data_IF_212479605995
#
_entry.id   IF_212479605995
#
_cell.length_a   1.000
_cell.length_b   1.000
_cell.length_c   1.000
_cell.angle_alpha   90.00
_cell.angle_beta   90.00
_cell.angle_gamma   90.00
#
_symmetry.space_group_name_H-M   'P 1'
#
loop_
_entity.id
_entity.type
_entity.pdbx_description
1 polymer ?
#
# COMPACT_ATOMS: atom_id res chain seq x y z
N UNK A 1 -12.39 -22.44 14.16
CA UNK A 1 -11.96 -20.71 14.49
C UNK A 1 -10.15 -20.85 14.11
N UNK A 2 -9.63 -20.92 14.86
CA UNK A 2 -7.81 -20.58 14.85
C UNK A 2 -7.41 -20.93 14.02
N UNK A 3 -7.64 -22.22 13.01
CA UNK A 3 -6.99 -22.65 11.63
C UNK A 3 -7.47 -21.83 10.41
N UNK A 4 -8.70 -21.29 10.40
CA UNK A 4 -8.98 -20.48 9.45
C UNK A 4 -8.70 -18.82 9.35
N UNK A 5 -8.69 -18.33 10.75
CA UNK A 5 -7.89 -17.19 10.89
C UNK A 5 -6.10 -17.10 10.67
N UNK A 6 -5.48 -18.02 11.24
CA UNK A 6 -4.17 -18.41 10.44
C UNK A 6 -4.08 -18.45 9.09
N UNK A 7 -5.06 -19.54 7.90
CA UNK A 7 -5.44 -19.37 6.98
C UNK A 7 -5.23 -17.68 6.05
N UNK A 8 -6.35 -17.27 6.77
CA UNK A 8 -6.71 -15.43 6.34
C UNK A 8 -5.18 -14.47 6.49
N UNK A 9 -4.57 -14.82 7.54
CA UNK A 9 -3.73 -14.22 8.07
C UNK A 9 -2.73 -14.44 7.01
N UNK A 10 -2.40 -15.48 6.37
CA UNK A 10 -1.39 -16.20 5.62
C UNK A 10 -1.79 -15.28 4.37
N UNK A 11 -3.35 -15.75 3.99
CA UNK A 11 -3.52 -15.32 2.81
C UNK A 11 -3.68 -13.76 2.31
N UNK A 12 -3.85 -13.09 3.28
CA UNK A 12 -3.67 -11.86 3.26
C UNK A 12 -2.43 -10.81 3.18
N UNK A 13 -1.58 -11.40 3.74
CA UNK A 13 0.18 -11.23 3.67
C UNK A 13 0.52 -11.61 2.27
N UNK A 14 0.17 -12.57 1.84
CA UNK A 14 0.65 -13.20 0.46
C UNK A 14 0.56 -12.42 -0.98
N UNK A 15 -1.12 -11.98 -0.66
CA UNK A 15 -1.63 -10.89 -1.51
C UNK A 15 -1.47 -9.59 -1.88
N UNK A 16 -1.47 -9.05 -0.35
CA UNK A 16 -0.49 -7.94 -0.31
C UNK A 16 0.74 -7.22 -0.32
N UNK A 17 1.12 -8.59 -0.14
CA UNK A 17 2.93 -8.09 0.08
C UNK A 17 3.17 -8.04 -1.87
N UNK A 18 2.36 -9.28 -2.69
CA UNK A 18 2.81 -9.85 -4.30
C UNK A 18 1.96 -8.10 -5.06
N UNK A 19 0.94 -7.79 -4.40
CA UNK A 19 0.79 -6.60 -4.92
C UNK A 19 1.67 -5.47 -4.85
N UNK A 20 2.39 -5.42 -3.79
CA UNK A 20 3.22 -4.11 -3.43
C UNK A 20 4.66 -4.32 -4.41
N UNK A 21 5.03 -5.71 -4.30
CA UNK A 21 6.44 -5.96 -5.16
C UNK A 21 5.81 -5.61 -6.77
N UNK A 22 4.69 -6.55 -7.14
CA UNK A 22 4.55 -6.53 -8.28
C UNK A 22 4.25 -4.34 -8.55
N UNK A 23 3.61 -3.68 -7.76
CA UNK A 23 3.69 -2.36 -8.07
C UNK A 23 4.57 -1.68 -7.76
N UNK A 24 5.44 -1.91 -7.14
CA UNK A 24 7.23 -1.20 -7.16
C UNK A 24 8.15 -1.87 -8.17
N UNK A 25 8.00 -2.86 -8.64
CA UNK A 25 8.89 -3.51 -10.01
C UNK A 25 8.02 -2.63 -11.05
N UNK A 26 6.47 -2.54 -11.69
CA UNK A 26 6.51 -2.03 -12.56
C UNK A 26 6.68 -0.63 -12.86
N UNK A 27 6.87 0.39 -11.67
CA UNK A 27 7.38 1.72 -11.80
C UNK A 27 8.71 1.53 -12.02
N UNK A 28 9.33 0.97 -11.48
CA UNK A 28 10.83 0.92 -11.91
C UNK A 28 11.02 0.79 -12.99
N UNK A 29 10.57 -0.24 -13.90
CA UNK A 29 10.61 0.07 -15.31
C UNK A 29 10.18 0.90 -16.19
N UNK A 30 9.63 1.96 -15.41
CA UNK A 30 9.32 3.50 -16.17
C UNK A 30 8.93 3.78 -15.26
N UNK A 31 9.93 4.84 -15.08
CA UNK A 31 10.32 6.18 -14.04
C UNK A 31 9.68 6.80 -14.51
N UNK A 32 9.77 7.41 -15.94
CA UNK A 32 9.47 8.40 -16.79
C UNK A 32 7.99 8.39 -16.24
N UNK A 33 7.10 7.39 -16.32
CA UNK A 33 6.11 7.30 -17.04
C UNK A 33 5.23 7.72 -15.41
N UNK A 34 5.92 6.93 -14.85
CA UNK A 34 5.47 7.10 -13.31
C UNK A 34 5.57 8.84 -12.80
N UNK A 35 6.73 9.09 -12.94
CA UNK A 35 6.66 10.89 -12.91
C UNK A 35 5.59 11.78 -13.20
N UNK A 36 5.41 10.96 -14.58
CA UNK A 36 4.53 11.54 -15.85
C UNK A 36 3.43 11.64 -14.63
N UNK A 37 2.71 10.70 -14.13
CA UNK A 37 1.01 10.34 -13.26
C UNK A 37 1.67 10.94 -11.92
N UNK A 38 2.27 11.17 -11.30
CA UNK A 38 2.68 12.31 -10.29
C UNK A 38 2.56 13.67 -10.43
N UNK A 39 3.21 13.98 -11.21
CA UNK A 39 2.58 15.02 -12.03
C UNK A 39 1.57 15.81 -13.04
N UNK A 40 0.76 14.64 -13.40
CA UNK A 40 -0.87 14.77 -13.41
C UNK A 40 -1.70 14.81 -12.51
N UNK A 41 -1.26 14.76 -11.40
CA UNK A 41 -2.31 14.82 -10.11
C UNK A 41 -1.89 16.10 -9.58
N UNK A 42 -1.23 17.08 -10.28
CA UNK A 42 -0.96 18.71 -10.03
C UNK A 42 -0.97 18.79 -8.24
N UNK A 43 -0.71 18.04 -7.03
CA UNK A 43 -0.55 18.20 -6.02
C UNK A 43 0.71 18.29 -5.79
N UNK A 44 1.33 18.09 -6.46
CA UNK A 44 3.49 17.45 -5.79
C UNK A 44 3.77 18.41 -6.57
N UNK A 45 4.65 19.88 -5.95
CA UNK A 45 5.69 20.81 -6.48
C UNK A 45 6.81 19.74 -7.40
N UNK A 46 6.82 20.84 -8.68
CA UNK A 46 7.66 19.76 -9.58
C UNK A 46 8.98 19.55 -9.27
N UNK A 47 9.96 19.95 -7.88
CA UNK A 47 10.84 19.76 -7.32
C UNK A 47 10.80 18.53 -6.99
N UNK A 48 9.92 17.44 -6.60
CA UNK A 48 9.79 16.33 -5.50
C UNK A 48 9.04 14.76 -6.76
N UNK A 49 8.41 15.59 -7.84
CA UNK A 49 8.26 14.30 -8.60
C UNK A 49 9.23 13.28 -9.07
N UNK A 50 10.37 13.77 -9.63
CA UNK A 50 12.04 12.93 -9.54
C UNK A 50 11.99 12.14 -8.32
N UNK A 51 12.44 12.93 -7.15
CA UNK A 51 12.55 12.11 -6.11
C UNK A 51 11.69 10.78 -5.54
N UNK A 52 10.21 11.59 -5.81
CA UNK A 52 9.23 10.55 -5.55
C UNK A 52 9.02 9.45 -6.40
N UNK A 53 9.38 10.07 -7.92
CA UNK A 53 9.42 8.67 -8.35
C UNK A 53 10.58 7.95 -8.44
N UNK A 54 11.73 7.84 -8.08
CA UNK A 54 12.66 7.36 -8.17
C UNK A 54 12.59 6.33 -6.32
N UNK A 55 12.24 6.90 -5.68
CA UNK A 55 12.31 6.25 -4.36
C UNK A 55 11.12 5.56 -3.78
N UNK A 56 9.70 6.15 -4.40
CA UNK A 56 8.78 5.28 -3.49
C UNK A 56 8.60 3.71 -4.26
N UNK A 57 8.93 3.47 -5.58
CA UNK A 57 8.95 2.17 -5.84
C UNK A 57 9.89 1.24 -4.79
N UNK A 58 10.73 1.21 -4.31
CA UNK A 58 11.85 1.04 -3.39
C UNK A 58 11.43 1.07 -1.93
N UNK A 59 10.53 1.52 -1.90
CA UNK A 59 9.39 1.51 -0.55
C UNK A 59 8.67 0.24 -0.61
N UNK A 60 8.06 0.45 -2.12
CA UNK A 60 6.89 -0.75 -1.85
C UNK A 60 7.43 -1.97 -2.26
N UNK A 61 8.76 -2.27 -3.28
CA UNK A 61 9.33 -3.61 -3.11
C UNK A 61 9.53 -4.07 -1.29
N UNK A 62 10.23 -2.89 -1.01
CA UNK A 62 10.78 -2.80 0.93
C UNK A 62 9.59 -3.70 1.47
N UNK A 63 8.60 -2.61 1.71
CA UNK A 63 6.90 -3.28 2.15
C UNK A 63 6.28 -4.97 1.79
N UNK A 64 6.51 -4.85 0.34
CA UNK A 64 6.36 -5.63 0.16
C UNK A 64 7.11 -7.26 0.28
N UNK A 65 8.24 -6.91 0.22
CA UNK A 65 9.47 -8.26 0.80
C UNK A 65 9.35 -8.62 2.03
N UNK A 66 9.35 -7.05 2.90
CA UNK A 66 9.09 -7.42 4.55
C UNK A 66 7.83 -7.88 5.21
N UNK A 67 6.52 -8.05 4.10
CA UNK A 67 5.06 -8.55 4.58
C UNK A 67 5.40 -9.91 4.39
N UNK A 68 5.94 -10.73 3.04
CA UNK A 68 6.64 -11.61 2.96
C UNK A 68 7.41 -12.20 3.88
N UNK A 69 8.39 -11.97 3.94
CA UNK A 69 9.30 -12.39 5.29
C UNK A 69 8.25 -12.86 6.51
N UNK A 70 7.59 -11.88 6.88
CA UNK A 70 7.01 -12.30 8.29
C UNK A 70 7.75 -11.01 9.63
N UNK A 71 8.83 -10.31 8.60
CA UNK A 71 9.54 -9.66 10.04
C UNK A 71 8.42 -8.21 10.48
N UNK A 72 8.25 -8.19 12.00
CA UNK A 72 7.50 -6.60 12.44
C UNK A 72 6.29 -6.40 11.26
N UNK A 73 5.45 -7.51 11.39
CA UNK A 73 3.95 -7.49 10.34
C UNK A 73 3.63 -6.08 10.79
N UNK A 74 3.40 -5.90 12.20
CA UNK A 74 2.62 -4.79 12.80
C UNK A 74 2.91 -3.88 12.08
N UNK A 75 4.29 -3.22 12.05
CA UNK A 75 4.82 -1.95 11.67
C UNK A 75 4.90 -2.04 10.44
N UNK A 76 5.10 -2.85 9.28
CA UNK A 76 5.34 -2.88 7.86
C UNK A 76 3.51 -3.12 7.75
N UNK A 77 2.84 -3.75 8.19
CA UNK A 77 1.46 -3.18 7.73
C UNK A 77 1.07 -2.30 8.01
N UNK A 78 1.42 -1.45 9.12
CA UNK A 78 1.07 0.06 9.51
C UNK A 78 1.11 1.12 8.14
N UNK A 79 2.73 0.56 8.39
CA UNK A 79 3.61 1.43 6.79
C UNK A 79 2.58 1.02 5.63
N UNK A 80 2.72 0.31 5.28
CA UNK A 80 1.74 -0.21 3.67
C UNK A 80 0.20 0.42 3.60
N UNK A 81 -0.40 0.28 4.68
CA UNK A 81 -1.59 0.98 5.14
C UNK A 81 -1.49 2.53 5.38
N UNK A 82 -0.68 2.90 5.82
CA UNK A 82 -0.48 4.69 5.62
C UNK A 82 -0.17 4.98 4.35
N UNK A 83 0.66 4.07 3.54
CA UNK A 83 0.92 4.56 2.11
C UNK A 83 -0.05 4.37 1.56
N UNK A 84 -1.13 3.13 1.46
CA UNK A 84 -2.34 2.86 0.67
C UNK A 84 -3.21 4.48 1.43
N UNK A 85 -3.28 4.61 2.02
CA UNK A 85 -4.38 5.78 2.57
C UNK A 85 -3.73 6.78 1.87
N UNK A 86 -2.69 7.19 1.87
CA UNK A 86 -2.11 8.78 1.01
C UNK A 86 -2.42 8.21 -0.59
N UNK A 87 -2.58 7.69 -0.84
CA UNK A 87 -2.19 7.13 -2.54
C UNK A 87 -4.03 7.05 -2.87
N UNK A 88 -4.60 6.58 -2.12
CA UNK A 88 -6.52 6.86 -1.94
C UNK A 88 -6.53 8.06 -2.12
N UNK A 89 -5.97 9.09 -0.69
CA UNK A 89 -6.26 10.08 -0.55
C UNK A 89 -6.03 11.49 -1.70
N UNK A 90 -4.78 11.24 -2.40
CA UNK A 90 -4.35 11.84 -4.04
C UNK A 90 -5.57 11.29 -4.82
N UNK A 91 -5.69 9.94 -5.10
CA UNK A 91 -6.30 9.84 -5.86
C UNK A 91 -7.88 10.24 -6.54
N UNK A 92 -8.47 10.35 -4.84
CA UNK A 92 -9.84 11.06 -4.32
C UNK A 92 -9.53 12.30 -4.88
N UNK A 93 -8.68 12.98 -4.35
CA UNK A 93 -8.49 14.79 -4.48
C UNK A 93 -8.43 14.73 -6.39
N UNK A 94 -7.65 14.27 -6.60
CA UNK A 94 -7.43 14.44 -7.93
C UNK A 94 -9.03 13.84 -8.84
N UNK A 95 -9.56 13.16 -8.80
CA UNK A 95 -10.92 12.78 -8.89
C UNK A 95 -11.51 13.83 -9.35
N UNK A 96 -11.90 14.43 -7.88
CA UNK A 96 -13.00 15.18 -7.16
C UNK A 96 -13.06 16.54 -7.81
N UNK A 97 -11.37 16.70 -8.11
CA UNK A 97 -11.22 17.98 -8.93
C UNK A 97 -11.15 18.35 -10.90
N UNK A 98 -11.83 17.01 -10.73
CA UNK A 98 -12.44 16.30 -12.36
C UNK A 98 -10.90 16.75 -13.13
N UNK A 99 -9.36 16.16 -12.71
CA UNK A 99 -8.08 15.94 -13.62
C UNK A 99 -8.25 14.71 -14.18
N UNK A 100 -8.01 14.62 -15.28
CA UNK A 100 -7.63 13.17 -16.17
C UNK A 100 -6.30 12.81 -16.01
N UNK A 101 -6.08 12.43 -14.88
CA UNK A 101 -4.58 11.73 -14.58
C UNK A 101 -4.53 10.08 -14.66
N UNK A 102 -3.59 9.62 -14.90
CA UNK A 102 -3.04 7.88 -14.91
C UNK A 102 -2.88 7.83 -13.31
N UNK A 103 -3.88 6.09 -12.86
CA UNK A 103 -3.63 5.91 -11.55
C UNK A 103 -2.12 5.75 -11.52
N UNK A 104 -1.30 5.33 -12.15
CA UNK A 104 0.03 5.40 -11.77
C UNK A 104 0.55 3.87 -10.66
N UNK A 105 -0.76 3.18 -10.78
CA UNK A 105 -1.02 1.73 -9.92
C UNK A 105 0.11 0.44 -10.19
N UNK A 106 -0.93 0.07 -11.24
CA UNK A 106 -0.82 -1.50 -11.98
C UNK A 106 -0.51 -1.29 -13.75
N UNK A 107 -0.46 -0.14 -14.16
CA UNK A 107 -0.40 -0.09 -15.57
C UNK A 107 -0.40 1.50 -15.82
N UNK A 108 0.35 1.87 -16.90
CA UNK A 108 0.12 3.46 -17.65
C UNK A 108 -0.84 3.13 -18.38
N UNK A 109 -2.38 3.85 -18.56
CA UNK A 109 -2.99 4.28 -19.71
C UNK A 109 -4.18 4.04 -18.42
N UNK A 110 -4.31 3.32 -17.13
CA UNK A 110 -5.74 3.16 -15.98
C UNK A 110 -6.04 4.89 -15.54
N UNK A 111 -6.91 5.29 -16.24
CA UNK A 111 -7.46 6.58 -16.31
C UNK A 111 -7.79 6.52 -14.47
N UNK A 112 -7.64 8.03 -13.38
CA UNK A 112 -8.14 7.75 -12.35
C UNK A 112 -10.34 7.17 -12.09
N UNK A 113 -10.66 6.57 -11.72
CA UNK A 113 -11.86 6.39 -12.04
C UNK A 113 -12.45 6.08 -10.83
N UNK A 114 -13.94 6.12 -10.27
CA UNK A 114 -14.09 5.56 -9.16
C UNK A 114 -13.80 3.49 -8.99
N UNK A 115 -13.38 2.79 -10.08
CA UNK A 115 -13.30 1.81 -10.06
C UNK A 115 -11.89 1.22 -9.79
N UNK A 116 -11.10 2.43 -9.94
CA UNK A 116 -9.26 2.56 -9.15
C UNK A 116 -9.55 2.50 -7.69
N UNK A 117 -10.17 3.65 -7.95
CA UNK A 117 -10.56 3.87 -5.73
C UNK A 117 -10.63 3.00 -4.97
N UNK A 118 -12.01 2.42 -5.85
CA UNK A 118 -12.61 1.31 -4.84
C UNK A 118 -11.53 0.31 -4.89
N UNK A 119 -11.07 -0.53 -6.03
CA UNK A 119 -9.94 -1.51 -6.09
C UNK A 119 -8.99 -1.45 -4.73
N UNK A 120 -8.19 0.39 -4.55
CA UNK A 120 -7.49 0.28 -3.73
C UNK A 120 -7.93 0.45 -2.36
N UNK A 121 -9.19 0.58 -2.73
CA UNK A 121 -9.13 0.24 -0.63
C UNK A 121 -10.14 -0.97 -0.28
N UNK A 122 -10.10 -1.42 -1.83
CA UNK A 122 -10.05 -3.23 -1.32
C UNK A 122 -9.04 -4.20 -0.53
N UNK A 123 -8.15 -3.37 -1.15
CA UNK A 123 -6.62 -3.49 -1.16
C UNK A 123 -5.85 -3.08 0.44
N UNK A 124 -6.81 -2.04 0.77
CA UNK A 124 -6.34 -1.51 1.88
C UNK A 124 -6.64 -2.58 3.04
N UNK A 125 -7.75 -2.87 2.88
CA UNK A 125 -8.74 -4.19 3.96
C UNK A 125 -7.53 -5.02 4.35
N UNK A 126 -6.86 -5.96 3.54
CA UNK A 126 -6.12 -6.82 4.17
C UNK A 126 -4.81 -6.28 5.07
N UNK A 127 -4.30 -4.98 4.25
CA UNK A 127 -3.48 -4.03 5.45
C UNK A 127 -4.28 -3.80 6.45
N UNK A 128 -5.20 -3.36 6.65
CA UNK A 128 -5.78 -3.10 8.31
C UNK A 128 -5.99 -4.27 9.15
N UNK A 129 -6.34 -4.98 8.59
CA UNK A 129 -6.44 -6.95 9.12
C UNK A 129 -5.39 -7.15 10.24
N UNK A 130 -4.13 -7.20 8.99
CA UNK A 130 -2.77 -7.58 9.65
C UNK A 130 -2.47 -6.53 10.85
N UNK A 131 -2.36 -5.26 10.60
CA UNK A 131 -2.15 -4.75 11.63
C UNK A 131 -3.26 -4.24 12.73
N UNK A 132 -4.26 -4.93 12.84
CA UNK A 132 -5.00 -4.69 13.87
C UNK A 132 -4.99 -6.10 14.60
N UNK A 133 -4.94 -7.23 13.70
CA UNK A 133 -4.71 -8.67 14.09
C UNK A 133 -3.24 -8.76 15.49
N UNK A 134 -2.46 -8.15 14.90
CA UNK A 134 -0.95 -8.34 15.58
C UNK A 134 -1.18 -7.25 16.92
N UNK A 135 -1.51 -6.34 16.41
CA UNK A 135 -2.44 -5.17 17.69
C UNK A 135 -2.37 -5.98 19.02
N UNK A 136 -3.45 -7.07 18.70
CA UNK A 136 -4.47 -7.84 19.61
C UNK A 136 -3.41 -9.02 20.17
N UNK A 137 -2.62 -9.49 19.39
CA UNK A 137 -2.04 -10.13 19.72
C UNK A 137 -1.00 -10.09 20.76
N UNK A 138 -0.41 -9.25 20.60
CA UNK A 138 0.76 -8.31 21.29
C UNK A 138 0.55 -7.65 22.85
N UNK A 139 -1.38 -7.31 22.39
CA UNK A 139 -1.85 -6.86 23.88
C UNK A 139 -2.40 -7.91 24.57
N UNK A 140 -2.46 -9.14 24.21
CA UNK A 140 -2.91 -10.24 24.86
C UNK A 140 -1.82 -10.92 26.14
N UNK A 141 -0.37 -11.17 25.08
CA UNK A 141 1.01 -11.53 25.67
C UNK A 141 1.35 -10.27 26.60
N UNK A 142 1.18 -9.28 26.57
CA UNK A 142 1.27 -8.65 27.54
C UNK A 142 0.70 -8.56 28.76
N UNK A 143 -0.49 -8.49 28.90
CA UNK A 143 -1.78 -8.94 29.88
C UNK A 143 -1.40 -10.12 30.37
N UNK A 144 -0.89 -11.23 29.91
CA UNK A 144 -0.32 -11.99 30.42
C UNK A 144 0.79 -12.32 31.42
N UNK A 145 2.03 -11.65 30.68
CA UNK A 145 3.18 -11.33 31.38
C UNK A 145 2.79 -10.56 32.70
N UNK A 146 2.11 -9.37 32.85
CA UNK A 146 1.88 -8.43 33.77
C UNK A 146 0.88 -9.39 35.49
N UNK A 147 0.36 -10.44 35.36
CA UNK A 147 -0.19 -11.05 35.83
C UNK A 147 0.70 -12.47 36.71
N UNK A 148 1.67 -12.55 35.94
CA UNK A 148 2.79 -13.81 36.60
C UNK A 148 3.61 -12.78 37.06
#
# INVERSE_FOLDING_TARGET
>A
MAVALRILHWACRIVLGGIFLYSGYFKLQSPLQFAAAIAGYKLVPNSFIMPLADYLPWVEIALGALLLSGWKIRYVSIGASALLLAFIAILTVTYIRGIDADCGCFGFGDKISPRTIARDVLILLPAIFLAAEERLKNSATNYTNRTK
#
